data_IF_577050891048
#
_entry.id   IF_577050891048
#
_cell.length_a   1.000
_cell.length_b   1.000
_cell.length_c   1.000
_cell.angle_alpha   90.00
_cell.angle_beta   90.00
_cell.angle_gamma   90.00
#
_symmetry.space_group_name_H-M   'P 1'
#
loop_
_entity.id
_entity.type
_entity.pdbx_description
1 polymer ?
#
# COMPACT_ATOMS: atom_id res chain seq x y z
N UNK A 1 30.97 25.90 29.59
CA UNK A 1 31.97 25.65 29.43
C UNK A 1 32.45 24.73 27.98
N UNK A 2 32.56 24.62 27.17
CA UNK A 2 33.54 25.76 26.22
C UNK A 2 32.88 26.14 25.03
N UNK A 3 32.46 27.42 24.74
CA UNK A 3 32.41 27.73 23.80
C UNK A 3 33.72 27.39 22.58
N UNK A 4 33.71 27.36 21.53
CA UNK A 4 34.90 27.02 20.19
C UNK A 4 34.40 28.31 19.04
N UNK A 5 35.14 29.31 19.08
CA UNK A 5 34.99 30.69 18.03
C UNK A 5 35.20 29.93 16.55
N UNK A 6 33.74 30.55 15.84
CA UNK A 6 33.65 30.43 14.99
C UNK A 6 34.52 31.41 13.84
N UNK A 7 35.78 30.67 13.41
CA UNK A 7 36.90 31.39 12.71
C UNK A 7 36.41 30.98 11.25
N UNK A 8 35.79 31.92 10.48
CA UNK A 8 35.47 32.20 9.49
C UNK A 8 36.73 31.86 8.46
N UNK A 9 36.50 30.50 7.99
CA UNK A 9 37.87 30.21 6.89
C UNK A 9 36.76 29.53 5.43
N UNK A 10 37.08 30.08 4.68
CA UNK A 10 36.35 29.77 3.15
C UNK A 10 37.38 28.18 2.46
N UNK A 11 37.10 27.24 2.70
CA UNK A 11 37.22 25.68 2.16
C UNK A 11 36.77 26.08 1.14
N UNK A 12 37.30 26.27 -0.10
CA UNK A 12 36.74 26.14 -1.90
C UNK A 12 36.52 24.62 -1.19
N UNK A 13 35.83 24.17 -1.91
CA UNK A 13 34.98 22.87 -2.00
C UNK A 13 35.51 22.17 -2.88
N UNK A 14 35.94 21.02 -2.80
CA UNK A 14 36.77 20.02 -3.91
C UNK A 14 36.04 20.00 -4.94
N UNK A 15 36.27 20.34 -6.77
CA UNK A 15 35.41 19.92 -7.54
C UNK A 15 34.23 19.05 -7.72
N UNK A 16 35.04 17.85 -6.84
CA UNK A 16 34.65 16.43 -7.16
C UNK A 16 33.29 16.65 -5.66
N UNK A 17 33.30 17.68 -4.48
CA UNK A 17 32.01 17.86 -3.82
C UNK A 17 31.23 18.52 -4.61
N UNK A 18 31.73 19.41 -5.34
CA UNK A 18 30.85 20.28 -5.86
C UNK A 18 29.92 19.77 -6.68
N UNK A 19 30.68 19.05 -7.86
CA UNK A 19 29.89 18.15 -8.37
C UNK A 19 28.84 17.57 -8.22
N UNK A 20 29.17 16.76 -7.34
CA UNK A 20 28.20 15.57 -5.87
C UNK A 20 27.05 16.32 -5.50
N UNK A 21 27.62 17.56 -4.90
CA UNK A 21 26.13 18.42 -4.48
C UNK A 21 25.53 18.67 -5.33
N UNK A 22 25.94 19.05 -6.15
CA UNK A 22 25.16 19.45 -7.75
C UNK A 22 24.22 18.62 -8.12
N UNK A 23 24.50 17.27 -8.48
CA UNK A 23 23.79 15.98 -8.68
C UNK A 23 22.62 15.71 -7.64
N UNK A 24 23.17 15.85 -6.76
CA UNK A 24 21.97 15.75 -5.37
C UNK A 24 20.74 16.62 -5.48
N UNK A 25 21.14 17.84 -5.49
CA UNK A 25 20.03 19.08 -5.60
C UNK A 25 19.52 19.06 -6.61
N UNK A 26 20.12 18.51 -8.27
CA UNK A 26 19.13 18.09 -9.51
C UNK A 26 17.90 16.65 -9.41
N UNK A 27 18.76 15.79 -8.42
CA UNK A 27 17.77 14.33 -8.40
C UNK A 27 16.72 14.79 -7.30
N UNK A 28 17.01 15.84 -6.46
CA UNK A 28 16.03 16.43 -5.60
C UNK A 28 15.15 17.29 -5.93
N UNK A 29 15.40 18.37 -6.84
CA UNK A 29 14.11 18.93 -8.18
C UNK A 29 13.91 18.27 -9.24
N UNK A 30 14.25 17.06 -9.49
CA UNK A 30 13.65 16.12 -10.31
C UNK A 30 12.58 15.17 -9.44
N UNK A 31 12.87 15.05 -8.43
CA UNK A 31 11.61 14.15 -7.56
C UNK A 31 10.41 15.33 -7.44
N UNK A 32 10.74 16.77 -6.71
CA UNK A 32 9.53 17.30 -6.76
C UNK A 32 8.73 17.53 -8.24
N UNK A 33 9.48 17.61 -8.93
CA UNK A 33 8.48 17.62 -10.58
C UNK A 33 7.83 16.49 -10.78
N UNK A 34 8.41 15.22 -10.34
CA UNK A 34 7.93 13.69 -10.66
C UNK A 34 6.49 14.17 -9.51
N UNK A 35 6.29 14.52 -8.34
CA UNK A 35 5.76 13.89 -7.69
C UNK A 35 4.61 15.00 -7.95
N UNK A 36 4.97 15.63 -8.49
CA UNK A 36 3.87 17.06 -8.99
C UNK A 36 3.11 16.55 -10.36
N UNK A 37 3.82 15.59 -10.96
CA UNK A 37 2.95 14.74 -12.40
C UNK A 37 3.63 15.32 -13.37
N UNK A 38 4.35 15.57 -13.16
CA UNK A 38 5.36 16.47 -14.45
C UNK A 38 6.64 15.51 -14.62
N UNK A 39 7.28 15.90 -15.86
CA UNK A 39 8.46 14.73 -16.84
C UNK A 39 7.66 13.09 -16.49
N UNK A 40 6.92 12.86 -16.12
CA UNK A 40 6.48 10.99 -15.98
C UNK A 40 6.69 10.39 -17.73
N UNK A 41 6.29 11.08 -18.60
CA UNK A 41 5.50 10.67 -19.61
C UNK A 41 6.77 10.56 -20.89
N UNK A 42 8.03 11.39 -20.51
CA UNK A 42 9.09 11.62 -21.55
C UNK A 42 10.11 10.98 -20.93
N UNK A 43 10.45 9.92 -20.76
CA UNK A 43 11.27 9.05 -20.44
C UNK A 43 13.19 9.56 -20.85
N UNK A 44 13.02 10.57 -22.14
CA UNK A 44 14.00 11.03 -22.80
C UNK A 44 14.97 12.34 -22.30
N UNK A 45 13.68 12.87 -21.57
CA UNK A 45 14.18 13.79 -20.15
C UNK A 45 14.71 13.33 -19.12
N UNK A 46 14.35 12.32 -18.40
CA UNK A 46 15.39 12.12 -17.31
C UNK A 46 16.43 10.43 -17.86
N UNK A 47 16.42 10.54 -18.83
CA UNK A 47 17.67 9.36 -19.45
C UNK A 47 19.10 10.44 -20.08
N UNK A 48 19.13 12.02 -19.15
CA UNK A 48 20.51 12.19 -19.60
C UNK A 48 21.86 11.84 -18.57
N UNK A 49 22.05 10.67 -19.54
CA UNK A 49 23.89 10.53 -19.82
C UNK A 49 24.09 11.35 -20.83
N UNK A 50 25.78 12.15 -20.20
CA UNK A 50 26.31 12.34 -21.04
C UNK A 50 26.39 11.76 -22.40
N UNK A 51 26.04 11.96 -23.83
CA UNK A 51 26.88 11.10 -25.34
C UNK A 51 25.03 10.16 -25.63
N UNK A 52 24.23 10.30 -24.55
CA UNK A 52 22.67 9.40 -25.36
C UNK A 52 21.67 10.31 -26.14
N UNK A 53 22.22 11.41 -26.63
CA UNK A 53 21.02 12.54 -26.75
C UNK A 53 20.82 12.42 -28.24
N UNK A 54 19.73 11.67 -28.48
CA UNK A 54 19.41 11.82 -29.97
C UNK A 54 19.74 13.15 -30.87
N UNK A 55 20.35 12.71 -32.23
CA UNK A 55 21.54 14.01 -33.09
C UNK A 55 20.05 14.98 -33.23
N UNK A 56 20.34 16.43 -32.67
CA UNK A 56 19.67 17.53 -33.14
C UNK A 56 18.87 17.53 -32.36
N UNK A 57 18.20 17.76 -30.89
CA UNK A 57 17.64 18.06 -30.16
C UNK A 57 18.44 18.10 -29.13
N UNK A 58 18.65 19.42 -29.01
CA UNK A 58 19.29 20.04 -27.43
C UNK A 58 18.20 20.34 -26.12
N UNK A 59 18.23 19.63 -25.00
CA UNK A 59 17.26 20.07 -23.86
C UNK A 59 18.10 20.44 -22.92
N UNK A 60 18.01 21.97 -22.63
CA UNK A 60 18.18 22.63 -21.00
C UNK A 60 17.95 21.66 -19.60
N UNK A 61 18.80 21.16 -19.71
CA UNK A 61 19.15 20.30 -18.13
C UNK A 61 19.26 21.75 -17.25
N UNK A 62 19.11 22.99 -17.53
CA UNK A 62 19.10 23.63 -16.16
C UNK A 62 17.02 24.14 -15.44
N UNK A 63 17.93 24.44 -14.17
CA UNK A 63 16.10 24.12 -13.26
C UNK A 63 16.15 25.62 -13.25
N UNK A 64 15.09 26.44 -13.10
CA UNK A 64 14.36 28.01 -12.88
C UNK A 64 13.24 27.22 -11.38
N UNK A 65 12.99 28.16 -11.15
CA UNK A 65 11.85 28.26 -9.89
C UNK A 65 10.70 28.81 -10.44
N UNK A 66 9.74 28.12 -10.97
CA UNK A 66 8.44 28.81 -11.03
C UNK A 66 7.74 28.79 -10.42
N UNK A 67 6.82 29.85 -10.19
CA UNK A 67 5.77 30.30 -8.97
C UNK A 67 4.49 30.69 -9.71
N UNK A 68 3.33 29.68 -9.29
CA UNK A 68 2.00 30.27 -9.47
C UNK A 68 1.37 30.65 -8.49
N UNK A 69 0.76 32.03 -9.39
CA UNK A 69 -0.40 32.70 -8.43
C UNK A 69 -1.95 32.80 -8.45
N UNK A 70 -2.77 32.68 -8.11
CA UNK A 70 -4.12 32.16 -7.72
C UNK A 70 -4.54 34.19 -8.47
N UNK A 71 -4.92 33.56 -9.85
CA UNK A 71 -5.95 35.40 -9.69
C UNK A 71 -6.95 35.62 -8.45
N UNK A 72 -6.66 37.29 -7.93
CA UNK A 72 -7.07 37.70 -7.26
C UNK A 72 -7.14 37.04 -5.69
N UNK A 73 -6.61 36.11 -5.74
CA UNK A 73 -5.72 35.57 -4.76
C UNK A 73 -4.11 35.99 -3.86
N UNK A 74 -3.66 35.88 -2.87
CA UNK A 74 -2.57 35.96 -2.24
C UNK A 74 -2.08 34.75 -2.40
N UNK A 75 -2.41 33.48 -2.54
CA UNK A 75 -2.51 32.06 -2.56
C UNK A 75 -1.19 31.77 -3.71
N UNK A 76 0.20 31.18 -3.44
CA UNK A 76 1.11 30.76 -4.48
C UNK A 76 1.56 29.50 -3.85
N UNK A 77 2.21 28.84 -5.20
CA UNK A 77 2.58 27.15 -5.49
C UNK A 77 3.99 27.84 -5.80
N UNK A 78 5.30 27.33 -5.95
CA UNK A 78 6.35 27.64 -5.82
C UNK A 78 7.30 26.21 -6.21
N UNK A 79 8.10 25.74 -7.38
CA UNK A 79 8.78 24.81 -7.44
C UNK A 79 9.58 24.56 -8.70
N UNK A 80 10.43 23.76 -8.51
CA UNK A 80 11.42 23.41 -9.41
C UNK A 80 10.75 23.43 -10.84
N UNK A 81 11.55 23.51 -11.92
CA UNK A 81 11.31 22.80 -13.28
C UNK A 81 12.37 22.97 -13.98
N UNK A 82 12.57 22.11 -15.06
CA UNK A 82 13.81 22.28 -15.49
C UNK A 82 13.48 23.10 -16.85
N UNK A 83 14.04 24.13 -17.65
CA UNK A 83 13.78 25.32 -18.44
C UNK A 83 12.92 25.19 -19.37
N UNK A 84 13.11 23.94 -20.00
CA UNK A 84 12.46 23.68 -21.20
C UNK A 84 11.05 23.04 -20.46
N UNK A 85 10.56 22.78 -19.70
CA UNK A 85 9.07 22.82 -19.00
C UNK A 85 8.15 23.41 -20.18
N UNK A 86 6.86 22.59 -20.26
CA UNK A 86 6.02 23.70 -21.13
C UNK A 86 4.81 23.69 -20.47
N UNK A 87 3.97 24.80 -20.82
CA UNK A 87 2.77 25.04 -19.98
C UNK A 87 1.77 23.86 -20.03
N UNK A 88 1.60 23.19 -21.58
CA UNK A 88 1.14 22.16 -21.34
C UNK A 88 0.91 21.16 -20.15
N UNK A 89 2.34 20.81 -20.00
CA UNK A 89 2.86 19.86 -18.75
C UNK A 89 2.44 20.12 -17.56
N UNK A 90 2.75 21.34 -16.76
CA UNK A 90 2.30 22.32 -15.97
C UNK A 90 0.79 22.34 -15.83
N UNK A 91 0.22 22.61 -16.95
CA UNK A 91 -1.34 23.16 -16.67
C UNK A 91 -2.08 21.56 -16.61
N UNK A 92 -1.17 20.39 -16.93
CA UNK A 92 -2.15 19.35 -17.08
C UNK A 92 -2.03 18.72 -15.75
N UNK A 93 -0.46 18.54 -15.01
CA UNK A 93 0.00 18.03 -14.25
C UNK A 93 -1.06 19.04 -13.22
N UNK A 94 -0.93 20.40 -13.44
CA UNK A 94 -2.13 21.26 -11.88
C UNK A 94 -3.44 20.51 -12.10
N UNK A 95 -4.03 20.38 -13.29
CA UNK A 95 -5.61 20.22 -13.51
C UNK A 95 -5.87 18.68 -12.94
N UNK A 96 -5.19 18.20 -13.00
CA UNK A 96 -5.37 16.52 -12.46
C UNK A 96 -5.23 16.42 -11.08
N UNK A 97 -4.47 17.33 -10.01
CA UNK A 97 -4.42 17.54 -9.13
C UNK A 97 -5.36 18.16 -8.34
N UNK A 98 -5.82 18.91 -8.95
CA UNK A 98 -7.29 19.70 -8.59
C UNK A 98 -8.25 19.14 -9.00
N UNK A 99 -8.19 18.42 -10.04
CA UNK A 99 -9.69 17.43 -10.95
C UNK A 99 -10.60 18.56 -11.20
N UNK A 100 -9.62 19.24 -12.05
CA UNK A 100 -11.01 20.20 -12.84
C UNK A 100 -10.46 19.86 -14.37
N UNK A 101 -11.01 20.74 -14.98
CA UNK A 101 -10.27 20.03 -16.67
C UNK A 101 -9.36 21.01 -16.93
N UNK A 102 -8.46 21.02 -17.93
CA UNK A 102 -7.32 21.67 -18.50
C UNK A 102 -7.48 23.00 -18.99
N UNK A 103 -8.97 23.09 -20.06
CA UNK A 103 -9.42 24.05 -20.59
C UNK A 103 -10.02 25.10 -19.69
N UNK A 104 -10.40 24.86 -18.30
CA UNK A 104 -10.61 25.65 -17.63
C UNK A 104 -9.70 26.57 -16.83
N UNK A 105 -7.72 26.05 -17.04
CA UNK A 105 -7.16 26.55 -16.08
C UNK A 105 -6.13 27.98 -17.70
N UNK A 106 -6.32 29.17 -16.94
CA UNK A 106 -5.48 29.89 -17.99
C UNK A 106 -3.83 30.23 -17.30
N UNK A 107 -3.13 30.36 -17.84
CA UNK A 107 -1.82 30.82 -17.57
C UNK A 107 -1.55 32.29 -17.98
N UNK A 108 -1.26 32.83 -17.23
CA UNK A 108 -1.05 34.53 -17.33
C UNK A 108 0.48 35.10 -16.76
N UNK A 109 1.00 36.07 -17.55
CA UNK A 109 2.56 36.08 -16.93
C UNK A 109 2.26 37.53 -17.35
N UNK A 110 3.05 38.78 -16.68
CA UNK A 110 3.41 39.94 -16.97
C UNK A 110 4.59 39.94 -18.15
N UNK A 111 4.46 40.78 -19.21
CA UNK A 111 5.45 41.19 -20.28
C UNK A 111 5.66 42.32 -19.94
N UNK A 112 6.35 43.30 -19.66
CA UNK A 112 6.53 44.70 -19.03
C UNK A 112 5.62 45.32 -18.76
N UNK A 113 4.90 46.61 -18.97
CA UNK A 113 3.60 46.71 -18.92
C UNK A 113 2.43 45.87 -19.63
N UNK A 114 2.50 45.15 -19.96
CA UNK A 114 1.23 44.12 -20.36
C UNK A 114 1.32 42.88 -20.02
N UNK A 115 0.03 42.25 -20.30
CA UNK A 115 -0.08 40.46 -19.64
C UNK A 115 -0.74 39.85 -20.73
N UNK A 116 0.06 38.68 -20.67
CA UNK A 116 0.03 37.67 -22.06
C UNK A 116 -0.54 36.41 -21.44
N UNK A 117 -1.37 35.82 -22.30
CA UNK A 117 -1.26 34.15 -22.04
C UNK A 117 -0.93 33.74 -22.48
N UNK A 118 -0.03 32.64 -22.03
CA UNK A 118 0.71 31.89 -22.39
C UNK A 118 0.59 31.07 -23.10
N UNK A 119 1.26 30.22 -23.98
CA UNK A 119 0.38 29.11 -25.19
C UNK A 119 1.02 28.19 -24.34
N UNK A 120 -0.04 26.99 -25.27
CA UNK A 120 0.61 25.59 -24.42
C UNK A 120 2.34 24.99 -25.02
N UNK A 121 3.05 25.32 -25.81
CA UNK A 121 4.15 25.82 -26.35
C UNK A 121 5.25 26.11 -25.93
N UNK A 122 4.85 27.27 -25.26
CA UNK A 122 5.89 28.20 -24.60
C UNK A 122 6.71 27.68 -23.35
N UNK A 123 7.61 27.82 -22.96
CA UNK A 123 8.15 27.03 -22.11
C UNK A 123 7.74 27.82 -20.67
N UNK A 124 7.19 27.07 -19.47
CA UNK A 124 6.71 27.95 -18.39
C UNK A 124 7.60 29.27 -17.54
N UNK A 125 6.91 30.23 -17.61
CA UNK A 125 7.62 31.78 -17.37
C UNK A 125 7.51 31.23 -15.60
N UNK A 126 8.45 32.28 -14.52
CA UNK A 126 9.15 32.12 -13.95
C UNK A 126 8.03 32.76 -12.81
N UNK A 127 6.93 33.56 -13.37
CA UNK A 127 5.68 33.97 -12.53
C UNK A 127 4.76 34.03 -13.25
N UNK A 128 3.78 33.07 -12.90
CA UNK A 128 2.62 32.70 -13.65
C UNK A 128 1.29 33.33 -12.64
N UNK A 129 0.51 34.12 -13.17
CA UNK A 129 -0.96 34.49 -12.62
C UNK A 129 -1.84 32.98 -13.23
N UNK A 130 -2.62 32.64 -12.67
CA UNK A 130 -3.27 31.00 -12.92
C UNK A 130 -4.64 31.79 -12.73
N UNK A 131 -5.32 31.61 -13.61
CA UNK A 131 -6.92 31.78 -13.99
C UNK A 131 -7.95 30.53 -14.04
N UNK A 132 -8.79 30.52 -13.63
CA UNK A 132 -9.93 29.31 -13.19
C UNK A 132 -10.04 28.49 -12.35
N UNK A 133 -9.18 28.65 -11.45
CA UNK A 133 -9.16 28.13 -10.22
C UNK A 133 -9.49 29.19 -8.85
N UNK A 134 -9.69 28.51 -7.69
CA UNK A 134 -9.81 29.54 -6.28
C UNK A 134 -8.98 28.81 -5.37
N UNK A 135 -8.24 27.70 -5.63
CA UNK A 135 -7.44 27.13 -4.45
C UNK A 135 -6.40 26.02 -5.27
N UNK A 136 -5.13 25.89 -5.41
CA UNK A 136 -4.70 25.03 -5.42
C UNK A 136 -4.63 23.62 -4.36
N UNK A 137 -5.81 23.58 -3.88
CA UNK A 137 -6.54 22.24 -3.24
C UNK A 137 -7.13 21.84 -4.29
N UNK A 138 -7.61 20.48 -4.14
CA UNK A 138 -9.11 19.81 -5.44
C UNK A 138 -10.15 20.33 -4.24
N UNK A 139 -11.30 20.41 -5.04
CA UNK A 139 -12.42 21.02 -4.63
C UNK A 139 -12.80 19.73 -4.26
N UNK A 140 -13.26 19.53 -2.90
CA UNK A 140 -14.43 18.49 -2.50
C UNK A 140 -15.55 18.22 -3.13
N UNK A 141 -15.63 17.25 -4.04
CA UNK A 141 -17.55 17.19 -4.55
C UNK A 141 -18.25 16.53 -3.16
N UNK A 142 -19.46 17.22 -3.06
CA UNK A 142 -20.49 16.76 -2.21
C UNK A 142 -21.52 15.86 -2.89
N UNK A 143 -21.41 15.09 -2.17
CA UNK A 143 -22.63 13.50 -2.79
C UNK A 143 -23.48 13.76 -1.75
N UNK A 144 -24.77 13.81 -2.50
CA UNK A 144 -26.33 13.63 -2.03
C UNK A 144 -26.38 12.76 -0.93
N UNK A 145 -25.55 11.59 -1.27
CA UNK A 145 -25.67 10.51 0.07
C UNK A 145 -24.36 10.15 0.83
N UNK A 146 -24.36 9.44 1.85
CA UNK A 146 -23.31 8.87 2.50
C UNK A 146 -22.09 8.49 1.10
N UNK A 147 -20.98 8.42 1.46
CA UNK A 147 -20.07 7.26 0.76
C UNK A 147 -20.51 5.77 1.98
N UNK A 148 -20.57 4.73 1.38
CA UNK A 148 -20.36 3.34 1.76
C UNK A 148 -19.19 2.48 2.17
N UNK A 149 -18.83 2.63 3.00
CA UNK A 149 -17.27 1.33 3.12
C UNK A 149 -17.72 0.08 3.29
N UNK A 150 -17.95 -1.24 3.17
CA UNK A 150 -18.10 -2.52 2.95
C UNK A 150 -16.86 -3.35 3.22
N UNK A 151 -17.06 -3.72 4.85
CA UNK A 151 -15.74 -4.14 5.88
C UNK A 151 -14.45 -3.27 6.60
N UNK A 152 -14.83 -3.48 7.46
CA UNK A 152 -13.50 -2.62 8.70
C UNK A 152 -12.51 -3.49 9.00
N UNK A 153 -12.10 -4.24 7.85
CA UNK A 153 -10.86 -4.97 7.68
C UNK A 153 -10.06 -3.91 8.07
N UNK A 154 -8.38 -3.99 7.31
CA UNK A 154 -7.27 -3.59 7.23
C UNK A 154 -7.57 -2.33 5.55
N UNK A 155 -8.21 -2.29 5.09
CA UNK A 155 -8.46 -1.68 3.68
C UNK A 155 -9.48 -0.49 4.20
N UNK A 156 -10.73 -1.23 4.87
CA UNK A 156 -11.53 -0.18 4.77
C UNK A 156 -11.73 0.56 5.93
N UNK A 157 -10.54 0.41 7.20
CA UNK A 157 -10.51 1.09 7.84
C UNK A 157 -9.69 1.96 7.61
N UNK A 158 -8.78 1.76 6.93
CA UNK A 158 -7.98 2.81 6.47
C UNK A 158 -8.71 3.87 5.70
N UNK A 159 -9.48 3.39 4.72
CA UNK A 159 -10.52 4.58 4.20
C UNK A 159 -11.07 5.20 4.72
N UNK A 160 -11.78 5.09 5.96
CA UNK A 160 -12.25 5.58 7.25
C UNK A 160 -11.63 6.39 7.69
N UNK A 161 -10.04 6.52 8.19
CA UNK A 161 -9.02 7.25 8.23
C UNK A 161 -8.81 7.86 7.30
N UNK A 162 -8.65 7.67 5.67
CA UNK A 162 -8.34 8.83 4.82
C UNK A 162 -9.79 10.14 4.88
N UNK A 163 -10.92 9.05 4.87
CA UNK A 163 -11.71 10.13 4.87
C UNK A 163 -11.75 10.93 6.06
N UNK A 164 -11.46 10.62 7.41
CA UNK A 164 -11.67 11.40 8.66
C UNK A 164 -10.46 12.66 8.55
N UNK A 165 -8.98 11.96 7.98
CA UNK A 165 -7.79 13.20 7.82
C UNK A 165 -8.20 14.09 6.93
N UNK A 166 -9.16 13.75 5.91
CA UNK A 166 -9.61 14.74 4.73
C UNK A 166 -10.67 16.04 5.74
N UNK A 167 -10.88 15.43 6.83
CA UNK A 167 -12.09 16.14 7.23
C UNK A 167 -13.69 15.57 6.99
N UNK A 168 -13.33 14.63 6.28
CA UNK A 168 -14.69 14.52 5.50
C UNK A 168 -15.35 13.10 6.26
N UNK A 169 -16.79 13.31 7.55
CA UNK A 169 -17.18 12.34 8.24
C UNK A 169 -18.55 11.88 7.30
N UNK A 170 -18.80 12.21 6.15
CA UNK A 170 -19.88 11.94 5.31
C UNK A 170 -20.05 11.04 4.77
N UNK A 171 -19.74 9.43 5.65
CA UNK A 171 -19.26 8.10 5.03
C UNK A 171 -20.16 6.99 6.14
N UNK A 172 -20.56 6.11 6.16
CA UNK A 172 -21.03 5.28 7.03
C UNK A 172 -20.28 3.71 6.66
N UNK A 173 -19.44 2.99 7.75
CA UNK A 173 -19.13 1.50 7.32
C UNK A 173 -19.48 0.90 7.71
N UNK A 174 -20.09 -0.54 6.98
CA UNK A 174 -20.48 -1.81 7.72
C UNK A 174 -19.80 -2.71 7.70
N UNK A 175 -19.49 -3.64 8.97
CA UNK A 175 -19.08 -4.26 8.99
C UNK A 175 -19.91 -5.58 9.92
N UNK A 176 -19.53 -6.77 9.34
CA UNK A 176 -20.49 -8.16 10.58
C UNK A 176 -19.62 -8.38 12.05
N UNK A 177 -18.34 -7.81 11.97
CA UNK A 177 -18.06 -8.09 12.72
C UNK A 177 -18.43 -6.98 14.15
N UNK A 178 -18.00 -7.10 15.60
CA UNK A 178 -18.49 -6.48 16.21
C UNK A 178 -17.55 -5.12 16.81
N UNK A 179 -16.21 -5.49 16.23
CA UNK A 179 -14.85 -4.72 15.85
C UNK A 179 -14.41 -4.62 14.79
N UNK A 180 -13.38 -3.98 14.80
CA UNK A 180 -12.56 -3.56 13.67
C UNK A 180 -11.17 -4.84 13.55
N UNK A 181 -11.17 -5.07 12.38
CA UNK A 181 -10.04 -6.17 12.28
C UNK A 181 -10.20 -7.27 10.90
N UNK A 182 -11.04 -7.32 10.50
CA UNK A 182 -11.95 -7.96 9.63
C UNK A 182 -11.64 -9.29 9.83
N UNK A 183 -12.32 -10.13 9.03
CA UNK A 183 -12.55 -11.80 9.11
C UNK A 183 -10.52 -12.39 9.41
N UNK A 184 -9.92 -11.89 8.60
CA UNK A 184 -8.46 -12.38 8.67
C UNK A 184 -7.89 -13.14 9.81
N UNK A 185 -8.29 -11.71 11.11
CA UNK A 185 -7.86 -11.19 12.24
C UNK A 185 -8.51 -11.71 13.36
N UNK A 186 -9.54 -11.66 13.03
CA UNK A 186 -11.38 -11.71 13.96
C UNK A 186 -11.07 -13.44 13.97
N UNK A 187 -11.40 -13.99 13.09
CA UNK A 187 -11.91 -15.36 12.95
C UNK A 187 -10.83 -16.20 12.76
N UNK A 188 -10.37 -15.98 11.32
CA UNK A 188 -9.49 -16.69 10.56
C UNK A 188 -8.25 -17.34 12.12
N UNK A 189 -7.37 -16.21 12.29
CA UNK A 189 -6.29 -16.39 12.93
C UNK A 189 -5.99 -17.37 13.75
N UNK A 190 -5.02 -17.74 14.42
CA UNK A 190 -5.26 -18.62 15.99
C UNK A 190 -4.51 -17.78 16.92
N UNK A 191 -4.55 -17.57 18.03
CA UNK A 191 -4.37 -17.12 19.37
C UNK A 191 -2.64 -16.78 19.20
N UNK A 192 -1.75 -18.05 18.56
CA UNK A 192 -0.59 -18.06 18.28
C UNK A 192 0.10 -17.63 17.17
N UNK A 193 -1.29 -16.73 15.53
CA UNK A 193 -0.88 -16.89 14.51
C UNK A 193 0.16 -15.29 15.16
N UNK A 194 0.84 -14.91 14.36
CA UNK A 194 2.12 -13.74 13.93
C UNK A 194 1.69 -13.09 12.48
N UNK A 195 1.71 -11.82 12.40
CA UNK A 195 2.24 -11.39 11.42
C UNK A 195 2.97 -11.46 10.49
N UNK A 196 2.85 -12.35 9.20
CA UNK A 196 3.44 -13.11 8.56
C UNK A 196 4.59 -11.74 7.32
N UNK A 197 3.86 -11.13 6.69
CA UNK A 197 4.68 -9.93 6.68
C UNK A 197 5.26 -8.82 7.76
N UNK A 198 6.45 -7.97 7.55
CA UNK A 198 6.89 -7.19 8.96
C UNK A 198 5.68 -6.20 9.21
N UNK A 199 5.46 -5.81 9.91
CA UNK A 199 4.29 -4.86 10.91
C UNK A 199 4.57 -3.55 10.20
N UNK A 200 5.65 -2.59 9.46
CA UNK A 200 6.35 -1.53 8.90
C UNK A 200 5.48 -1.61 7.15
N UNK A 201 5.23 -2.76 6.69
CA UNK A 201 4.47 -3.09 5.45
C UNK A 201 2.71 -3.10 5.98
N UNK A 202 2.28 -3.82 7.42
CA UNK A 202 0.87 -4.12 7.55
C UNK A 202 0.85 -3.17 8.45
N UNK A 203 0.84 -1.71 8.45
CA UNK A 203 0.52 -0.35 9.15
C UNK A 203 -0.50 0.21 8.73
N UNK A 204 -1.55 0.75 9.15
CA UNK A 204 -2.80 0.95 8.64
C UNK A 204 -2.38 2.67 8.52
N UNK A 205 -1.76 3.33 9.13
CA UNK A 205 -1.50 4.89 9.25
C UNK A 205 -0.01 4.80 9.06
N UNK A 206 0.64 3.96 8.28
CA UNK A 206 2.12 4.20 7.37
C UNK A 206 1.40 3.81 5.97
N UNK A 207 2.23 4.75 5.26
CA UNK A 207 2.34 5.21 3.67
C UNK A 207 2.01 6.69 3.36
N UNK A 208 2.59 6.84 2.48
CA UNK A 208 2.08 8.07 2.03
C UNK A 208 1.06 8.65 1.75
N UNK A 209 -0.04 8.46 1.57
CA UNK A 209 -1.24 8.60 1.65
C UNK A 209 -2.05 8.86 3.62
N UNK A 210 -0.96 8.52 4.53
CA UNK A 210 -1.17 8.47 5.97
C UNK A 210 -0.12 8.69 6.90
N UNK A 211 0.79 9.48 6.74
CA UNK A 211 1.70 10.37 7.16
C UNK A 211 1.17 11.67 7.85
N UNK A 212 0.73 11.08 9.30
CA UNK A 212 0.08 12.18 10.05
C UNK A 212 0.63 11.92 11.55
N UNK A 213 0.67 12.95 12.03
CA UNK A 213 1.39 13.04 13.58
C UNK A 213 0.18 12.26 14.74
N UNK A 214 -1.03 12.23 13.86
CA UNK A 214 -2.35 11.55 14.54
C UNK A 214 -2.08 10.18 15.48
N UNK A 215 -1.39 9.50 15.14
CA UNK A 215 -1.31 7.89 15.72
C UNK A 215 0.33 7.85 16.12
N UNK A 216 0.95 8.94 16.04
CA UNK A 216 2.52 8.59 16.32
C UNK A 216 3.52 8.16 15.53
N UNK A 217 4.86 7.69 15.71
CA UNK A 217 5.48 6.97 14.98
C UNK A 217 5.53 5.53 16.05
N UNK A 218 5.04 4.03 15.43
CA UNK A 218 4.61 3.00 16.42
C UNK A 218 5.96 2.57 17.43
N UNK A 219 6.56 3.00 18.24
CA UNK A 219 7.59 3.00 18.71
C UNK A 219 7.35 1.63 19.41
N UNK A 220 6.26 0.96 20.02
CA UNK A 220 5.71 -0.32 20.78
C UNK A 220 5.55 -1.70 19.99
N UNK A 221 5.68 -1.70 18.86
CA UNK A 221 4.91 -2.43 18.15
C UNK A 221 6.31 -3.38 17.81
N UNK A 222 5.87 -4.99 17.63
CA UNK A 222 6.76 -5.98 17.57
C UNK A 222 7.09 -6.00 15.63
N UNK A 223 7.80 -6.21 15.30
CA UNK A 223 8.43 -6.56 13.90
C UNK A 223 7.51 -7.90 13.38
N UNK A 224 6.77 -8.67 13.91
CA UNK A 224 6.00 -9.33 13.50
C UNK A 224 4.80 -9.87 14.90
N UNK A 225 3.85 -8.57 14.77
CA UNK A 225 3.04 -9.09 16.16
C UNK A 225 2.04 -10.14 15.73
N UNK A 226 1.59 -10.81 17.19
CA UNK A 226 0.47 -11.33 17.45
C UNK A 226 -0.79 -10.96 17.09
N UNK A 227 -2.04 -11.60 16.66
CA UNK A 227 -3.00 -11.83 16.24
C UNK A 227 -3.70 -10.86 17.59
N UNK A 228 -3.53 -10.65 18.46
CA UNK A 228 -3.79 -9.49 19.77
C UNK A 228 -3.18 -7.92 19.36
N UNK A 229 -2.13 -8.20 19.35
CA UNK A 229 -1.10 -7.10 19.41
C UNK A 229 -2.27 -6.11 17.33
N UNK A 230 -1.74 -7.15 16.53
CA UNK A 230 -2.51 -6.56 15.05
C UNK A 230 -4.07 -6.11 15.63
N UNK A 231 -5.08 -6.82 16.39
CA UNK A 231 -6.29 -5.99 16.59
C UNK A 231 -6.02 -5.12 17.20
N UNK A 232 -5.28 -4.60 18.63
CA UNK A 232 -5.55 -3.56 19.24
C UNK A 232 -4.82 -2.36 18.72
N UNK A 233 -3.61 -2.68 17.51
CA UNK A 233 -3.13 -1.70 16.33
C UNK A 233 -4.23 -1.45 15.61
N UNK A 234 -5.95 -2.13 14.75
CA UNK A 234 -6.88 -1.29 14.35
C UNK A 234 -7.46 -0.44 15.31
N UNK A 235 -7.92 -1.40 16.46
CA UNK A 235 -8.43 -0.33 17.32
C UNK A 235 -8.20 1.14 17.52
N UNK A 236 -7.17 0.85 18.20
CA UNK A 236 -6.17 2.31 18.24
C UNK A 236 -6.06 3.26 17.01
N UNK A 237 -6.00 2.85 15.66
CA UNK A 237 -5.94 3.85 14.64
C UNK A 237 -7.49 3.98 15.01
N UNK A 238 -8.35 2.85 15.26
CA UNK A 238 -9.94 3.17 15.01
C UNK A 238 -10.31 4.76 15.86
N UNK A 239 -10.02 4.80 16.96
CA UNK A 239 -10.18 5.93 17.98
C UNK A 239 -9.37 7.22 17.60
N UNK A 240 -7.59 6.71 16.98
CA UNK A 240 -7.16 8.05 17.09
C UNK A 240 -7.49 9.03 16.21
N UNK A 241 -8.34 8.02 14.65
CA UNK A 241 -8.64 8.97 13.97
C UNK A 241 -10.21 9.03 14.33
N UNK A 242 -10.78 8.87 15.34
CA UNK A 242 -12.74 8.94 15.45
C UNK A 242 -13.50 8.40 14.48
N UNK A 243 -13.35 7.34 14.24
CA UNK A 243 -13.92 6.57 12.89
C UNK A 243 -14.50 5.86 13.65
N UNK A 244 -14.63 5.40 14.86
CA UNK A 244 -15.97 4.03 15.27
C UNK A 244 -16.81 4.73 15.06
N UNK A 245 -18.15 6.19 16.00
CA UNK A 245 -18.90 6.35 15.28
C UNK A 245 -19.56 6.13 13.95
N UNK A 246 -18.91 6.37 13.09
CA UNK A 246 -18.92 6.00 11.61
C UNK A 246 -19.23 4.06 11.10
N UNK A 247 -18.68 3.28 12.03
CA UNK A 247 -18.78 1.57 11.56
C UNK A 247 -20.15 1.74 12.52
N UNK A 248 -20.62 0.79 11.54
CA UNK A 248 -21.76 -0.12 11.79
C UNK A 248 -21.77 -1.63 11.90
N UNK A 249 -21.36 -1.92 13.29
CA UNK A 249 -20.97 -3.21 13.55
C UNK A 249 -22.21 -4.25 13.56
N UNK A 250 -22.06 -5.17 13.06
CA UNK A 250 -22.78 -6.73 13.32
C UNK A 250 -24.17 -6.52 12.27
N UNK A 251 -23.60 -5.38 10.93
CA UNK A 251 -24.54 -5.21 9.80
C UNK A 251 -23.98 -5.90 8.85
N UNK A 252 -24.94 -6.90 8.01
CA UNK A 252 -24.18 -7.29 6.85
C UNK A 252 -25.07 -6.59 5.60
N UNK A 253 -24.14 -6.37 4.56
CA UNK A 253 -24.69 -5.93 3.28
C UNK A 253 -25.13 -6.69 2.45
N UNK A 254 -26.21 -6.81 2.15
CA UNK A 254 -26.57 -8.23 1.64
C UNK A 254 -27.12 -7.97 0.14
N UNK A 255 -27.42 -7.02 -0.24
CA UNK A 255 -27.62 -6.60 -1.78
C UNK A 255 -27.50 -5.04 -1.85
N UNK A 256 -27.41 -4.45 -3.25
CA UNK A 256 -27.18 -3.60 -4.19
C UNK A 256 -27.76 -3.23 -5.10
N UNK A 257 -28.56 -1.93 -5.15
CA UNK A 257 -29.48 -1.68 -6.36
C UNK A 257 -29.32 -0.06 -6.71
N UNK A 258 -28.79 -0.25 -8.09
CA UNK A 258 -28.15 1.51 -8.44
C UNK A 258 -30.05 1.75 -8.73
N UNK A 259 -30.09 3.53 -8.36
CA UNK A 259 -31.03 4.34 -8.47
C UNK A 259 -30.61 4.96 -9.52
N UNK A 260 -31.69 5.15 -10.80
CA UNK A 260 -31.37 6.37 -11.98
C UNK A 260 -30.77 5.31 -13.17
N UNK A 261 -30.64 6.08 -13.82
CA UNK A 261 -29.31 5.73 -14.80
C UNK A 261 -28.15 6.15 -14.57
N UNK A 262 -27.19 4.73 -15.64
CA UNK A 262 -25.98 4.07 -15.18
C UNK A 262 -25.21 5.97 -15.69
N UNK A 263 -25.69 6.14 -17.18
CA UNK A 263 -25.34 7.06 -17.72
C UNK A 263 -25.36 8.95 -17.09
N UNK A 264 -26.20 8.92 -16.00
CA UNK A 264 -26.45 10.19 -15.18
C UNK A 264 -25.44 9.90 -14.27
N UNK A 265 -25.20 11.21 -13.91
CA UNK A 265 -23.90 11.58 -12.37
C UNK A 265 -24.76 12.00 -11.46
N UNK A 266 -25.81 11.56 -11.55
CA UNK A 266 -26.99 11.78 -10.44
C UNK A 266 -27.07 10.68 -9.86
N UNK A 267 -26.97 9.34 -10.21
CA UNK A 267 -27.20 7.65 -10.01
C UNK A 267 -26.71 7.55 -8.42
N UNK A 268 -27.62 6.73 -7.84
CA UNK A 268 -27.03 6.25 -6.75
C UNK A 268 -27.13 4.99 -6.56
N UNK A 269 -26.83 4.54 -5.19
CA UNK A 269 -27.01 2.99 -4.85
C UNK A 269 -27.99 2.94 -3.55
N UNK A 270 -28.67 2.17 -3.82
CA UNK A 270 -29.49 2.04 -2.33
C UNK A 270 -28.80 0.53 -1.94
N UNK A 271 -28.72 0.19 -0.45
CA UNK A 271 -27.63 -0.97 -0.03
C UNK A 271 -29.16 -1.54 1.13
N UNK A 272 -29.42 -2.94 1.04
CA UNK A 272 -29.85 -3.65 1.70
C UNK A 272 -29.08 -4.05 2.83
N UNK A 273 -28.99 -3.81 4.10
CA UNK A 273 -28.40 -3.91 4.96
C UNK A 273 -29.30 -4.81 6.12
N UNK A 274 -28.85 -5.96 6.29
CA UNK A 274 -28.94 -6.67 7.63
C UNK A 274 -28.36 -7.03 8.79
N UNK A 275 -29.16 -7.11 10.05
CA UNK A 275 -28.48 -7.20 11.35
C UNK A 275 -27.93 -8.67 11.17
N UNK A 276 -27.02 -9.42 11.50
CA UNK A 276 -26.26 -10.39 11.86
C UNK A 276 -27.21 -11.31 12.85
N UNK A 277 -27.57 -10.93 13.69
CA UNK A 277 -28.02 -11.09 14.98
C UNK A 277 -29.44 -11.85 15.04
N UNK A 278 -30.21 -11.73 12.85
CA UNK A 278 -31.34 -11.45 12.27
C UNK A 278 -32.01 -10.40 13.11
N UNK A 279 -33.39 -10.32 12.26
CA UNK A 279 -33.95 -8.24 12.61
C UNK A 279 -34.30 -8.19 10.80
N UNK A 280 -35.23 -7.32 10.96
CA UNK A 280 -35.50 -6.84 9.94
C UNK A 280 -34.41 -5.81 9.02
N UNK A 281 -34.22 -6.20 7.82
CA UNK A 281 -33.31 -5.29 6.87
C UNK A 281 -33.89 -3.99 6.33
N UNK A 282 -33.10 -2.91 6.46
CA UNK A 282 -32.88 -1.76 6.12
C UNK A 282 -31.91 -1.37 4.66
N UNK A 283 -33.07 -0.24 4.14
CA UNK A 283 -32.35 0.53 3.05
C UNK A 283 -31.24 1.43 3.46
N UNK A 284 -30.03 1.86 3.07
CA UNK A 284 -29.43 2.74 3.25
C UNK A 284 -28.93 3.34 1.30
N UNK A 285 -29.09 4.19 1.46
CA UNK A 285 -28.57 5.24 -0.04
C UNK A 285 -27.42 5.49 0.49
N UNK A 286 -26.29 5.37 -0.54
CA UNK A 286 -24.91 5.46 -0.75
C UNK A 286 -24.84 6.20 -2.18
N UNK A 287 -23.94 7.24 -1.89
CA UNK A 287 -23.57 7.95 -3.58
C UNK A 287 -22.10 7.03 -4.32
N UNK A 288 -21.01 6.93 -3.21
CA UNK A 288 -20.03 6.14 -3.57
C UNK A 288 -20.08 4.69 -2.66
N UNK A 289 -19.62 3.77 -3.29
CA UNK A 289 -19.35 2.52 -2.84
C UNK A 289 -18.23 1.86 -2.56
N UNK A 290 -17.31 1.98 -1.66
CA UNK A 290 -15.99 1.05 -1.29
C UNK A 290 -15.83 -0.62 -0.81
N UNK A 291 -15.79 -1.84 -1.65
CA UNK A 291 -16.08 -3.16 -0.74
C UNK A 291 -14.98 -3.79 -0.69
N UNK A 292 -14.73 -3.67 0.49
CA UNK A 292 -13.61 -4.79 1.11
C UNK A 292 -14.30 -5.76 1.71
N UNK A 293 -14.54 -7.06 1.14
CA UNK A 293 -15.40 -8.18 2.06
C UNK A 293 -14.51 -8.73 2.31
N UNK A 294 -12.99 -9.24 2.25
CA UNK A 294 -12.17 -9.55 2.42
C UNK A 294 -12.08 -10.86 0.99
N UNK A 295 -10.53 -11.69 0.82
CA UNK A 295 -10.43 -12.64 0.37
C UNK A 295 -10.31 -13.90 0.74
N UNK A 296 -10.54 -14.44 1.71
CA UNK A 296 -10.45 -15.77 2.38
C UNK A 296 -11.40 -15.66 3.65
N UNK A 297 -12.74 -15.86 3.19
CA UNK A 297 -13.54 -15.68 4.14
C UNK A 297 -14.59 -16.69 4.28
N UNK A 298 -14.25 -18.10 3.86
CA UNK A 298 -15.22 -19.27 3.23
C UNK A 298 -14.18 -20.19 3.51
N UNK A 299 -14.03 -21.26 4.78
CA UNK A 299 -12.87 -22.19 4.44
C UNK A 299 -13.50 -23.00 3.90
N UNK A 300 -12.46 -23.72 2.92
CA UNK A 300 -13.10 -24.84 2.29
C UNK A 300 -12.48 -26.51 3.42
N UNK A 301 -13.63 -26.66 4.10
CA UNK A 301 -13.06 -27.90 4.52
C UNK A 301 -13.93 -29.18 3.90
N UNK A 302 -12.90 -30.07 4.12
CA UNK A 302 -12.40 -31.30 3.24
C UNK A 302 -12.06 -32.84 4.50
N UNK A 303 -13.47 -33.65 4.41
CA UNK A 303 -13.26 -34.40 5.01
C UNK A 303 -12.33 -35.26 4.02
N UNK A 304 -11.57 -36.25 4.98
CA UNK A 304 -10.65 -37.09 4.49
C UNK A 304 -11.20 -38.55 4.58
N UNK A 305 -10.99 -39.42 3.40
CA UNK A 305 -11.14 -41.25 3.80
C UNK A 305 -10.31 -41.54 4.77
N UNK A 306 -11.06 -42.12 6.17
CA UNK A 306 -10.63 -42.69 7.02
C UNK A 306 -10.27 -42.10 8.07
N UNK A 307 -10.84 -40.54 8.18
CA UNK A 307 -10.98 -39.74 9.82
C UNK A 307 -11.71 -40.13 10.55
N UNK A 308 -12.71 -41.17 10.21
CA UNK A 308 -13.48 -41.19 11.20
C UNK A 308 -13.20 -43.03 12.03
N UNK A 309 -12.00 -43.36 11.52
CA UNK A 309 -11.46 -44.28 12.34
C UNK A 309 -9.54 -44.03 12.59
N UNK A 310 -9.60 -42.27 12.59
CA UNK A 310 -8.44 -42.21 12.95
C UNK A 310 -8.53 -41.99 14.49
N UNK A 311 -7.54 -42.44 15.14
CA UNK A 311 -7.67 -42.74 16.70
C UNK A 311 -6.92 -41.25 17.40
N UNK A 312 -6.54 -40.12 15.98
CA UNK A 312 -5.87 -38.97 16.95
C UNK A 312 -6.54 -37.68 16.78
N UNK A 313 -6.43 -36.85 17.22
CA UNK A 313 -7.05 -35.51 17.24
C UNK A 313 -6.83 -35.05 15.91
N UNK A 314 -7.39 -34.29 15.23
CA UNK A 314 -7.90 -33.65 13.71
C UNK A 314 -8.32 -32.75 13.99
N UNK A 315 -7.45 -31.15 13.53
CA UNK A 315 -8.31 -29.93 13.11
C UNK A 315 -7.51 -29.12 11.96
N UNK A 316 -8.57 -28.15 11.50
CA UNK A 316 -8.37 -27.63 10.23
C UNK A 316 -6.88 -26.41 10.37
N UNK A 317 -6.20 -26.19 11.36
CA UNK A 317 -5.12 -25.61 12.12
C UNK A 317 -5.28 -23.76 12.10
N UNK A 318 -6.72 -23.67 12.17
CA UNK A 318 -7.21 -22.18 12.10
C UNK A 318 -8.42 -21.76 13.49
N UNK A 319 -8.80 -20.57 13.00
CA UNK A 319 -9.97 -20.36 13.66
C UNK A 319 -9.52 -20.83 15.77
N UNK A 320 -8.84 -20.85 15.78
CA UNK A 320 -7.89 -21.60 17.28
C UNK A 320 -8.26 -23.07 17.72
N UNK A 321 -8.81 -23.72 16.50
CA UNK A 321 -9.54 -25.19 16.61
C UNK A 321 -8.26 -26.32 17.10
N UNK A 322 -7.30 -26.16 17.02
CA UNK A 322 -5.86 -26.53 17.24
C UNK A 322 -5.72 -26.67 18.85
N UNK A 323 -5.60 -27.48 19.15
CA UNK A 323 -5.46 -28.22 21.04
C UNK A 323 -3.63 -28.06 21.09
N UNK A 324 -3.21 -26.36 21.07
CA UNK A 324 -1.69 -26.25 21.13
C UNK A 324 -0.95 -26.56 21.94
N UNK A 325 -1.43 -26.45 23.44
CA UNK A 325 -0.88 -27.03 24.77
C UNK A 325 -0.86 -28.24 25.06
N UNK A 326 -1.82 -29.31 24.03
CA UNK A 326 -1.19 -30.64 24.27
C UNK A 326 -0.40 -30.91 23.14
N UNK A 327 0.32 -30.29 22.22
CA UNK A 327 1.16 -31.05 21.06
C UNK A 327 2.29 -31.35 21.84
N UNK A 328 3.07 -31.21 23.00
CA UNK A 328 4.07 -31.43 24.10
C UNK A 328 4.37 -32.61 23.56
N UNK A 329 5.51 -33.54 22.48
CA UNK A 329 6.03 -34.65 22.92
C UNK A 329 5.01 -35.32 21.41
N UNK A 330 4.35 -35.10 21.21
CA UNK A 330 3.36 -35.45 19.75
C UNK A 330 4.14 -35.61 18.41
N UNK A 331 3.41 -36.19 17.61
CA UNK A 331 3.96 -36.61 16.42
C UNK A 331 2.81 -35.79 15.36
N UNK A 332 2.64 -35.27 14.48
CA UNK A 332 1.80 -33.91 14.05
C UNK A 332 1.54 -34.68 12.50
N UNK A 333 0.82 -34.45 11.70
CA UNK A 333 0.91 -34.26 10.35
C UNK A 333 0.28 -32.94 9.75
N UNK A 334 1.04 -32.53 9.41
CA UNK A 334 -0.20 -31.60 8.67
C UNK A 334 -0.09 -31.50 7.42
N UNK A 335 -1.66 -31.43 6.69
CA UNK A 335 -2.08 -31.46 5.22
C UNK A 335 -1.96 -30.49 4.23
N UNK A 336 -0.94 -30.06 3.57
CA UNK A 336 -1.25 -28.85 2.95
C UNK A 336 0.72 -28.18 3.02
N UNK A 337 0.42 -27.38 2.49
CA UNK A 337 1.92 -26.53 2.36
C UNK A 337 1.84 -25.15 2.25
N UNK A 338 0.84 -24.70 2.64
CA UNK A 338 0.08 -23.07 2.63
C UNK A 338 0.73 -22.23 3.72
N UNK A 339 0.42 -21.14 3.60
CA UNK A 339 0.97 -20.09 5.04
C UNK A 339 0.13 -20.18 6.61
N UNK A 340 -0.84 -21.45 6.12
CA UNK A 340 -1.62 -21.90 7.78
C UNK A 340 -0.65 -22.77 8.07
N UNK A 341 0.19 -23.86 6.84
CA UNK A 341 0.74 -25.05 7.43
C UNK A 341 2.40 -24.58 7.72
N UNK A 342 2.73 -23.30 7.13
CA UNK A 342 3.88 -23.21 7.44
C UNK A 342 3.69 -22.44 8.90
N UNK A 343 2.66 -21.44 9.51
CA UNK A 343 2.60 -20.90 10.87
C UNK A 343 2.24 -22.44 11.33
N UNK A 344 1.60 -22.95 11.56
CA UNK A 344 1.35 -24.49 12.22
C UNK A 344 2.16 -25.07 12.30
N UNK A 345 3.35 -25.31 11.44
CA UNK A 345 4.28 -26.04 11.45
C UNK A 345 5.47 -25.60 12.95
N UNK A 346 5.62 -24.43 12.60
CA UNK A 346 6.41 -23.28 13.90
C UNK A 346 5.44 -23.32 15.21
N UNK A 347 4.78 -23.50 15.16
CA UNK A 347 4.05 -23.29 16.47
C UNK A 347 3.88 -24.96 16.89
N UNK A 348 3.40 -25.59 16.31
CA UNK A 348 3.94 -27.16 16.84
C UNK A 348 5.23 -27.31 17.58
N UNK A 349 6.30 -26.76 16.18
CA UNK A 349 7.83 -26.40 17.27
C UNK A 349 7.81 -25.67 17.96
N UNK A 350 7.03 -24.74 18.39
CA UNK A 350 7.26 -23.71 19.66
C UNK A 350 6.66 -24.56 21.04
N UNK A 351 5.67 -25.09 20.51
CA UNK A 351 5.17 -26.40 21.50
C UNK A 351 5.45 -27.52 21.94
N UNK A 352 6.75 -27.95 21.37
CA UNK A 352 8.18 -29.22 21.49
C UNK A 352 7.04 -30.64 21.27
N UNK A 353 6.11 -29.90 20.38
CA UNK A 353 5.96 -31.57 19.50
C UNK A 353 7.69 -32.33 19.17
N UNK A 354 7.38 -33.19 19.04
CA UNK A 354 8.51 -34.51 18.79
C UNK A 354 8.57 -34.42 17.50
N UNK A 355 7.80 -34.67 16.46
CA UNK A 355 8.00 -34.88 15.15
C UNK A 355 7.05 -34.04 14.18
N UNK A 356 7.08 -32.86 13.15
CA UNK A 356 6.51 -32.60 12.39
C UNK A 356 6.49 -33.02 11.31
N UNK A 357 5.14 -33.79 10.44
CA UNK A 357 5.87 -33.71 9.03
C UNK A 357 4.35 -32.98 8.29
N UNK A 358 5.13 -32.39 6.91
CA UNK A 358 4.31 -31.79 5.75
C UNK A 358 3.94 -32.15 4.96
N UNK A 359 2.94 -32.88 5.10
CA UNK A 359 1.93 -34.08 3.43
C UNK A 359 1.55 -32.62 2.62
N UNK A 360 2.53 -33.05 1.52
CA UNK A 360 1.70 -32.32 0.17
C UNK A 360 1.71 -33.04 -1.03
N UNK A 361 1.08 -32.35 -2.25
CA UNK A 361 1.13 -32.84 -3.30
C UNK A 361 1.93 -32.36 -4.33
N UNK A 362 2.49 -31.13 -3.69
CA UNK A 362 3.47 -30.49 -4.16
C UNK A 362 4.48 -29.47 -3.50
N UNK A 363 5.29 -28.98 -3.35
CA UNK A 363 6.13 -28.11 -2.72
C UNK A 363 6.02 -27.01 -2.95
N UNK A 364 5.26 -26.30 -2.19
CA UNK A 364 5.23 -24.46 -2.65
C UNK A 364 6.64 -24.20 -1.87
N UNK A 365 7.01 -22.83 -2.10
CA UNK A 365 8.12 -22.22 -1.45
C UNK A 365 7.59 -21.58 -0.37
N UNK A 366 8.39 -21.81 0.44
CA UNK A 366 8.30 -21.42 1.97
C UNK A 366 9.06 -20.10 1.66
N UNK A 367 9.25 -18.89 2.37
CA UNK A 367 9.93 -17.35 2.34
C UNK A 367 10.47 -16.66 3.45
N UNK A 368 11.84 -16.73 3.54
CA UNK A 368 12.42 -16.15 4.64
C UNK A 368 11.88 -15.15 4.94
N UNK A 369 11.78 -14.28 5.94
CA UNK A 369 11.54 -12.77 6.52
C UNK A 369 11.86 -12.18 6.36
N UNK A 370 13.37 -11.74 6.23
CA UNK A 370 14.18 -11.35 5.27
C UNK A 370 14.41 -10.82 4.04
N UNK A 371 13.67 -12.20 3.08
CA UNK A 371 13.52 -12.39 1.81
C UNK A 371 11.93 -11.46 1.29
N UNK A 372 11.17 -11.57 2.53
CA UNK A 372 9.96 -11.45 2.64
C UNK A 372 9.88 -9.36 2.54
N UNK A 373 10.76 -9.11 3.91
CA UNK A 373 10.70 -7.84 4.04
C UNK A 373 11.55 -6.82 2.99
N UNK A 374 12.33 -7.34 2.37
CA UNK A 374 13.02 -7.00 0.88
C UNK A 374 12.00 -6.21 -0.21
N UNK A 375 11.55 -7.39 -0.10
CA UNK A 375 10.52 -7.41 -1.39
C UNK A 375 9.75 -5.98 -1.22
N UNK A 376 9.18 -5.76 -0.11
CA UNK A 376 8.39 -4.68 0.56
C UNK A 376 8.89 -3.56 0.44
N UNK A 377 10.92 -3.26 0.57
CA UNK A 377 11.14 -1.87 0.50
C UNK A 377 11.01 -1.33 -0.80
N UNK A 378 11.15 -1.90 -2.27
CA UNK A 378 11.50 -1.02 -3.32
C UNK A 378 9.32 -0.62 -4.00
N UNK A 379 9.83 0.38 -4.15
CA UNK A 379 8.31 0.86 -5.10
C UNK A 379 8.24 -0.06 -6.69
N UNK A 380 8.94 -0.77 -6.64
CA UNK A 380 8.73 -1.60 -7.73
C UNK A 380 8.66 -3.06 -7.86
N UNK A 381 8.04 -3.88 -8.03
CA UNK A 381 8.25 -5.32 -8.21
C UNK A 381 9.67 -5.89 -7.87
N UNK A 382 9.79 -6.86 -6.70
CA UNK A 382 11.47 -7.30 -7.45
C UNK A 382 10.90 -8.31 -8.10
N UNK A 383 11.82 -8.40 -9.17
CA UNK A 383 12.19 -9.65 -9.93
C UNK A 383 12.25 -10.60 -9.43
N UNK A 384 11.41 -11.45 -10.40
CA UNK A 384 11.41 -13.31 -9.38
C UNK A 384 12.59 -14.10 -9.28
N UNK A 385 13.63 -13.40 -10.39
CA UNK A 385 14.85 -14.25 -10.13
C UNK A 385 15.32 -14.02 -8.97
N UNK A 386 15.73 -12.39 -8.47
CA UNK A 386 16.42 -12.34 -7.15
C UNK A 386 15.41 -12.58 -5.73
N UNK A 387 14.32 -12.92 -6.27
CA UNK A 387 13.27 -13.52 -4.92
C UNK A 387 14.05 -14.87 -4.80
N UNK A 388 14.21 -15.31 -5.94
CA UNK A 388 14.18 -16.81 -5.79
C UNK A 388 16.04 -17.26 -5.42
N UNK A 389 16.83 -15.87 -5.62
CA UNK A 389 18.14 -16.28 -5.68
C UNK A 389 18.29 -16.11 -3.62
N UNK A 390 17.47 -15.03 -3.68
CA UNK A 390 17.85 -14.50 -2.16
C UNK A 390 17.02 -16.19 -0.97
N UNK A 391 16.22 -16.65 -1.46
CA UNK A 391 15.74 -18.05 -0.78
C UNK A 391 16.55 -19.23 -0.93
N UNK A 392 17.78 -18.48 -1.42
CA UNK A 392 18.78 -19.95 -1.85
C UNK A 392 19.56 -20.58 -0.01
N UNK A 393 19.96 -19.31 0.24
CA UNK A 393 20.92 -20.04 1.58
C UNK A 393 20.02 -20.71 2.49
N UNK A 394 18.72 -20.30 2.63
CA UNK A 394 18.29 -20.98 3.71
C UNK A 394 17.96 -22.30 3.59
N UNK A 395 17.41 -22.25 1.83
CA UNK A 395 16.83 -24.13 1.37
C UNK A 395 17.69 -24.74 1.05
N UNK A 396 19.37 -24.25 1.19
CA UNK A 396 20.52 -25.32 1.12
C UNK A 396 20.88 -25.56 2.84
N UNK A 397 20.75 -24.26 3.42
CA UNK A 397 21.08 -24.77 5.18
C UNK A 397 19.80 -25.95 5.30
N UNK A 398 18.34 -25.77 4.95
CA UNK A 398 17.66 -26.35 5.59
C UNK A 398 17.35 -27.60 4.65
N UNK A 399 18.37 -27.90 3.64
CA UNK A 399 18.25 -29.04 2.64
C UNK A 399 16.91 -29.07 1.75
N UNK A 400 16.30 -28.46 1.91
CA UNK A 400 15.17 -28.19 0.65
C UNK A 400 15.17 -28.31 -0.85
N UNK A 401 16.64 -28.52 -1.03
CA UNK A 401 16.90 -28.07 -2.48
C UNK A 401 16.88 -26.94 -2.88
N UNK A 402 17.69 -26.46 -4.46
CA UNK A 402 17.05 -25.70 -5.14
C UNK A 402 16.12 -25.05 -5.22
N UNK A 403 15.41 -24.00 -4.91
CA UNK A 403 14.14 -23.37 -4.77
C UNK A 403 13.42 -23.24 -6.46
N UNK A 404 14.55 -23.29 -7.22
CA UNK A 404 14.18 -23.09 -8.91
C UNK A 404 13.73 -24.14 -9.19
N UNK A 405 13.93 -25.38 -8.64
CA UNK A 405 13.00 -26.64 -9.32
C UNK A 405 12.18 -27.08 -8.63
N UNK A 406 11.19 -25.98 -7.68
CA UNK A 406 9.93 -26.26 -7.58
C UNK A 406 9.32 -26.08 -8.54
N UNK A 407 8.19 -27.10 -8.08
CA UNK A 407 6.94 -26.81 -9.18
C UNK A 407 6.30 -25.55 -10.10
N UNK A 408 6.04 -24.48 -8.71
CA UNK A 408 5.60 -23.25 -9.42
C UNK A 408 6.55 -22.77 -9.97
N UNK A 409 7.66 -22.90 -10.24
CA UNK A 409 8.85 -21.82 -11.04
C UNK A 409 8.75 -22.80 -12.24
N UNK A 410 8.18 -21.59 -13.17
CA UNK A 410 8.91 -21.84 -14.52
C UNK A 410 9.56 -20.62 -14.88
N UNK A 411 10.83 -21.53 -15.33
CA UNK A 411 12.12 -20.56 -15.87
C UNK A 411 12.28 -20.63 -17.46
N UNK A 412 13.00 -19.52 -17.87
CA UNK A 412 13.87 -19.94 -19.46
C UNK A 412 15.10 -20.83 -18.62
N UNK A 413 15.86 -21.64 -19.52
CA UNK A 413 16.87 -22.35 -19.27
C UNK A 413 18.21 -21.89 -19.07
N UNK A 414 18.52 -20.28 -19.40
CA UNK A 414 19.09 -19.40 -18.47
C UNK A 414 19.26 -19.00 -17.56
N UNK A 415 17.79 -18.90 -16.82
CA UNK A 415 17.43 -18.65 -15.96
C UNK A 415 17.25 -16.92 -15.87
N UNK A 416 17.17 -16.30 -16.86
CA UNK A 416 17.02 -14.85 -17.01
C UNK A 416 15.44 -14.59 -16.86
N UNK A 417 14.49 -15.17 -17.24
CA UNK A 417 13.12 -14.56 -17.06
C UNK A 417 12.82 -15.80 -16.06
N UNK A 418 11.83 -15.42 -15.22
CA UNK A 418 11.50 -16.66 -14.24
C UNK A 418 9.52 -15.92 -14.02
N UNK A 419 8.70 -17.26 -13.50
CA UNK A 419 7.17 -16.79 -13.80
C UNK A 419 7.07 -17.75 -12.44
N UNK A 420 6.60 -17.27 -11.17
CA UNK A 420 6.19 -18.11 -9.93
C UNK A 420 4.81 -18.07 -10.16
N UNK A 421 4.35 -19.65 -10.88
CA UNK A 421 2.42 -20.09 -10.55
C UNK A 421 2.36 -20.65 -9.40
N UNK A 422 1.59 -20.23 -8.11
CA UNK A 422 1.51 -21.35 -6.80
C UNK A 422 0.16 -20.26 -6.88
N UNK A 423 -1.11 -21.31 -6.35
CA UNK A 423 -2.16 -21.15 -5.40
C UNK A 423 -2.61 -20.52 -4.39
N UNK A 424 -1.86 -20.65 -3.39
CA UNK A 424 -1.61 -20.35 -2.32
C UNK A 424 0.17 -19.31 -2.61
N UNK A 425 -0.56 -18.11 -1.32
CA UNK A 425 1.02 -17.02 -0.92
C UNK A 425 2.26 -18.06 -0.46
N UNK A 426 3.15 -17.82 -0.31
CA UNK A 426 4.20 -18.08 0.12
C UNK A 426 3.82 -17.96 1.90
N UNK A 427 4.16 -19.51 2.21
CA UNK A 427 4.45 -19.30 4.12
C UNK A 427 5.37 -18.53 4.16
N UNK A 428 5.16 -17.53 4.99
CA UNK A 428 6.27 -16.57 5.73
C UNK A 428 6.72 -17.22 7.04
N UNK A 429 7.63 -17.51 7.14
CA UNK A 429 8.28 -18.54 8.28
C UNK A 429 9.94 -18.83 8.77
N UNK A 430 10.48 -18.27 9.20
CA UNK A 430 12.03 -18.64 9.63
C UNK A 430 12.05 -19.76 10.14
N UNK A 431 10.51 -20.31 11.34
CA UNK A 431 11.45 -21.37 11.59
C UNK A 431 11.11 -22.42 10.81
N UNK A 432 10.05 -22.40 9.92
CA UNK A 432 10.16 -23.68 8.83
C UNK A 432 11.16 -24.07 8.23
N UNK A 433 12.82 -23.25 8.31
CA UNK A 433 13.91 -23.48 7.80
C UNK A 433 15.23 -24.24 8.88
N UNK A 434 14.70 -24.11 10.08
CA UNK A 434 14.70 -24.58 11.35
C UNK A 434 14.43 -26.23 11.81
N UNK A 435 13.15 -26.23 11.21
CA UNK A 435 12.43 -27.44 11.80
C UNK A 435 12.83 -28.26 10.90
#
# INVERSE_FOLDING_TARGET
MLSVAEGNRGRSKSPTTALWIGRREAREKMSIMANMGLHVFHPEWQAVQPGTMPRGREYSTSFKTTTLKIFGSEERLSFPVQTCTKVADVKDALARSLMVSPESIDFIEKCGCSTRKQRETDEIATTVTVKGISSFKPRKHEWPHPVAIIGAGYNGLKTCMMYAKAGDRNFICFDRFNKVGGYCWITAANKTSKLQTEFGSFHVWWGEDMRTETCNYPAGWDTWPKKDKVLAHFHYAAEQYGVLPNIQFNSNVAKMDMVGERSNHDHYYNLTVMPVDGGDAREVACSVMYNFPGCMTRNRIIEYPGEDVFDGHIAYGMNDDCPYDELGGKTIAILGNGAFAVENARTASEYAAKKVFIVTRRKNLASPRVACWFVHQGPVPTPGRLVLDMFKPMYDLAGFGDPWDYWSVHASADRSKVNVIQSSRFGIADVTFLA
#
